data_IF_003232751796
#
_entry.id   IF_003232751796
#
_cell.length_a   1.000
_cell.length_b   1.000
_cell.length_c   1.000
_cell.angle_alpha   90.00
_cell.angle_beta   90.00
_cell.angle_gamma   90.00
#
_symmetry.space_group_name_H-M   'P 1'
#
loop_
_entity.id
_entity.type
_entity.pdbx_description
1 polymer ?
#
# COMPACT_ATOMS: atom_id res chain seq x y z
N UNK A 1 5.20 -21.21 8.68
CA UNK A 1 6.09 -20.65 8.26
C UNK A 1 7.59 -20.96 8.83
N UNK A 2 8.77 -20.79 7.62
CA UNK A 2 9.94 -20.28 8.19
C UNK A 2 9.88 -18.96 8.61
N UNK A 3 10.89 -18.80 9.79
CA UNK A 3 10.86 -17.44 10.15
C UNK A 3 12.23 -16.76 9.73
N UNK A 4 12.02 -15.66 8.44
CA UNK A 4 13.06 -14.89 8.35
C UNK A 4 12.88 -13.79 9.26
N UNK A 5 13.97 -13.75 10.09
CA UNK A 5 14.57 -12.72 10.94
C UNK A 5 14.09 -11.43 10.29
N UNK A 6 13.25 -10.95 10.58
CA UNK A 6 12.73 -9.10 10.66
C UNK A 6 11.58 -8.97 9.71
N UNK A 7 10.90 -10.07 9.19
CA UNK A 7 10.08 -10.00 8.77
C UNK A 7 8.77 -10.53 8.93
N UNK A 8 8.02 -10.04 9.18
CA UNK A 8 6.53 -9.64 9.36
C UNK A 8 5.36 -10.44 8.87
N UNK A 9 5.31 -11.53 8.27
CA UNK A 9 4.39 -12.02 7.83
C UNK A 9 2.28 -11.31 8.30
N UNK A 10 2.07 -11.11 9.12
CA UNK A 10 1.37 -10.75 9.43
C UNK A 10 1.15 -9.17 8.60
N UNK A 11 2.19 -8.69 8.60
CA UNK A 11 2.18 -6.71 8.20
C UNK A 11 2.49 -7.14 6.51
N UNK A 12 2.96 -8.15 5.74
CA UNK A 12 2.54 -8.47 4.57
C UNK A 12 1.16 -8.76 4.31
N UNK A 13 1.00 -9.64 5.04
CA UNK A 13 -0.15 -10.06 4.50
C UNK A 13 -1.67 -8.53 5.33
N UNK A 14 -1.31 -7.41 5.48
CA UNK A 14 -2.15 -6.62 6.18
C UNK A 14 -1.88 -5.53 4.55
N UNK A 15 -0.89 -5.36 4.32
CA UNK A 15 -0.91 -4.42 2.89
C UNK A 15 -1.06 -5.29 1.78
N UNK A 16 -0.74 -6.78 1.28
CA UNK A 16 -1.69 -7.49 0.57
C UNK A 16 -3.13 -6.49 0.55
N UNK A 17 -3.69 -7.08 1.59
CA UNK A 17 -5.23 -6.51 1.77
C UNK A 17 -5.65 -5.41 1.40
N UNK A 18 -4.52 -4.70 1.96
CA UNK A 18 -4.89 -2.86 1.52
C UNK A 18 -4.96 -2.31 0.33
N UNK A 19 -3.78 -3.46 -0.39
CA UNK A 19 -3.49 -3.38 -1.29
C UNK A 19 -5.07 -4.23 -2.60
N UNK A 20 -5.50 -4.85 -2.29
CA UNK A 20 -6.89 -5.65 -2.85
C UNK A 20 -7.81 -4.93 -2.69
N UNK A 21 -8.11 -4.39 -1.52
CA UNK A 21 -9.04 -3.03 -0.82
C UNK A 21 -9.01 -1.87 -2.20
N UNK A 22 -7.90 -1.10 -2.20
CA UNK A 22 -8.02 -0.07 -2.80
C UNK A 22 -8.08 -0.44 -4.47
N UNK A 23 -7.91 -1.68 -5.03
CA UNK A 23 -8.10 -1.95 -6.07
C UNK A 23 -9.67 -2.11 -6.51
N UNK A 24 -9.94 -3.08 -6.28
CA UNK A 24 -11.56 -3.14 -6.28
C UNK A 24 -12.28 -1.83 -5.73
N UNK A 25 -11.69 -0.90 -4.87
CA UNK A 25 -12.35 0.29 -4.58
C UNK A 25 -11.90 1.28 -5.89
N UNK A 26 -11.00 1.34 -6.10
CA UNK A 26 -10.52 1.61 -7.29
C UNK A 26 -11.24 1.44 -8.37
N UNK A 27 -11.62 0.13 -9.07
CA UNK A 27 -12.76 -0.12 -9.81
C UNK A 27 -14.44 0.52 -10.03
N UNK A 28 -14.56 0.56 -8.68
CA UNK A 28 -15.83 0.57 -7.83
C UNK A 28 -16.19 2.01 -8.19
N UNK A 29 -15.16 3.00 -8.06
CA UNK A 29 -14.73 4.76 -8.32
C UNK A 29 -15.42 4.61 -10.01
N UNK A 30 -14.80 3.93 -10.81
CA UNK A 30 -14.31 4.24 -12.23
C UNK A 30 -15.77 3.69 -12.77
N UNK A 31 -16.49 3.06 -12.44
CA UNK A 31 -17.95 2.57 -13.05
C UNK A 31 -19.26 3.39 -12.53
N UNK A 32 -18.72 3.85 -11.09
CA UNK A 32 -19.48 5.12 -10.98
C UNK A 32 -19.44 6.01 -11.62
N UNK A 33 -18.17 6.83 -12.08
CA UNK A 33 -17.73 7.98 -12.63
C UNK A 33 -18.11 7.62 -14.20
N UNK A 34 -18.21 6.39 -14.42
CA UNK A 34 -19.38 6.54 -15.93
C UNK A 34 -18.08 5.52 -16.89
N UNK A 35 -17.02 5.34 -16.30
CA UNK A 35 -16.32 4.45 -17.10
C UNK A 35 -15.09 3.84 -17.11
N UNK A 36 -14.19 2.71 -17.38
CA UNK A 36 -13.27 2.02 -17.40
C UNK A 36 -12.83 1.61 -18.50
N UNK A 37 -11.16 2.38 -18.11
CA UNK A 37 -10.35 1.59 -19.27
C UNK A 37 -9.19 0.83 -18.88
N UNK A 38 -9.00 0.19 -20.09
CA UNK A 38 -8.11 -1.21 -19.69
C UNK A 38 -6.66 -0.60 -19.50
N UNK A 39 -6.30 0.65 -20.21
CA UNK A 39 -4.95 0.61 -19.60
C UNK A 39 -4.79 1.36 -18.52
N UNK A 40 -5.75 1.92 -18.19
CA UNK A 40 -5.59 2.83 -16.60
C UNK A 40 -5.88 1.49 -15.63
N UNK A 41 -6.45 0.07 -15.81
CA UNK A 41 -6.29 -0.86 -14.66
C UNK A 41 -4.77 -1.24 -15.13
N UNK A 42 -4.43 -1.65 -16.11
CA UNK A 42 -2.54 -2.30 -16.64
C UNK A 42 -1.57 -1.47 -15.31
N UNK A 43 -1.97 0.17 -15.91
CA UNK A 43 -1.04 0.67 -15.00
C UNK A 43 -1.02 0.68 -13.95
N UNK A 44 -2.38 1.14 -13.05
CA UNK A 44 -3.04 0.51 -11.84
C UNK A 44 -2.17 -0.72 -11.30
N UNK A 45 -2.10 -1.78 -11.77
CA UNK A 45 -1.76 -3.03 -11.57
C UNK A 45 -0.04 -3.07 -11.45
N UNK A 46 0.62 -2.17 -12.52
CA UNK A 46 1.80 -2.33 -12.69
C UNK A 46 2.57 -1.81 -11.11
N UNK A 47 1.97 -0.75 -10.99
CA UNK A 47 1.86 0.39 -9.79
C UNK A 47 2.25 -0.39 -8.52
N UNK A 48 0.97 -1.40 -8.58
CA UNK A 48 0.90 -1.95 -7.03
C UNK A 48 1.63 -3.11 -6.77
N UNK A 49 2.27 -3.53 -8.31
CA UNK A 49 2.96 -4.92 -8.75
C UNK A 49 4.43 -4.43 -8.16
N UNK A 50 5.08 -2.88 -8.42
CA UNK A 50 6.02 -2.07 -7.48
C UNK A 50 5.53 -2.50 -6.59
N UNK A 51 5.00 -1.99 -6.09
CA UNK A 51 4.75 -1.93 -4.54
C UNK A 51 5.11 -3.25 -3.48
N UNK A 52 4.61 -3.94 -4.02
CA UNK A 52 4.66 -5.37 -3.88
C UNK A 52 6.36 -5.87 -4.01
N UNK A 53 6.77 -5.53 -5.22
CA UNK A 53 8.12 -6.21 -5.27
C UNK A 53 9.23 -5.55 -4.28
N UNK A 54 9.13 -3.92 -4.09
CA UNK A 54 10.01 -3.23 -3.10
C UNK A 54 9.49 -3.74 -1.34
N UNK A 55 8.47 -4.12 -1.23
CA UNK A 55 8.58 -5.47 -0.25
C UNK A 55 9.24 -6.56 -0.10
N UNK A 56 9.05 -7.37 -1.35
CA UNK A 56 9.61 -8.33 -1.31
C UNK A 56 11.33 -7.82 -1.25
N UNK A 57 11.99 -7.12 -2.00
CA UNK A 57 13.61 -6.74 -1.99
C UNK A 57 13.64 -6.40 -1.07
N UNK A 58 13.43 -5.75 0.12
CA UNK A 58 13.86 -5.21 1.67
C UNK A 58 13.83 -6.74 2.65
N UNK A 59 12.76 -7.46 2.49
CA UNK A 59 12.72 -8.44 2.97
C UNK A 59 13.74 -9.78 2.31
N UNK A 60 14.45 -9.34 1.02
CA UNK A 60 15.75 -10.21 0.73
C UNK A 60 16.75 -9.78 1.12
N UNK A 61 16.57 -8.23 1.32
CA UNK A 61 17.91 -7.96 1.67
C UNK A 61 18.12 -7.94 3.60
N UNK A 62 16.98 -7.89 4.14
CA UNK A 62 16.89 -8.09 5.67
C UNK A 62 17.43 -9.51 5.99
N UNK A 63 16.59 -10.54 4.89
CA UNK A 63 17.50 -11.75 5.15
C UNK A 63 18.96 -11.99 4.75
N UNK A 64 19.47 -11.17 3.79
CA UNK A 64 20.91 -11.22 2.77
C UNK A 64 22.05 -10.90 4.00
N UNK A 65 20.76 -9.56 4.58
CA UNK A 65 21.47 -9.49 5.86
C UNK A 65 22.07 -9.98 7.08
N UNK A 66 21.50 -10.97 7.38
CA UNK A 66 21.96 -12.33 8.44
C UNK A 66 22.69 -13.29 7.92
N UNK A 67 22.75 -13.57 6.84
CA UNK A 67 24.05 -14.35 6.21
C UNK A 67 24.98 -13.96 5.56
N UNK A 68 24.79 -12.56 5.09
CA UNK A 68 25.98 -12.13 4.33
C UNK A 68 26.68 -11.04 5.18
N UNK A 69 28.05 -11.12 5.45
CA UNK A 69 28.52 -10.23 6.76
C UNK A 69 28.97 -9.03 6.24
N UNK A 70 29.16 -9.08 4.89
CA UNK A 70 29.75 -7.12 4.00
C UNK A 70 28.95 -6.35 4.42
N UNK A 71 27.36 -6.86 4.62
CA UNK A 71 25.77 -6.20 4.80
C UNK A 71 25.40 -6.66 5.77
N UNK A 72 26.12 -6.89 6.95
CA UNK A 72 25.33 -7.58 8.51
C UNK A 72 24.99 -6.20 9.07
N UNK A 73 25.54 -4.81 8.38
CA UNK A 73 24.60 -3.63 9.58
C UNK A 73 23.33 -3.26 8.70
N UNK A 74 23.07 -3.77 7.76
CA UNK A 74 21.14 -3.80 7.58
C UNK A 74 20.33 -4.49 8.04
N UNK A 75 20.88 -5.53 9.04
CA UNK A 75 20.20 -6.38 9.95
C UNK A 75 19.74 -5.35 11.21
N UNK A 76 20.16 -4.18 11.24
CA UNK A 76 19.93 -3.33 12.32
C UNK A 76 18.29 -2.63 12.44
N UNK A 77 18.63 -2.47 11.16
CA UNK A 77 17.34 -1.95 10.21
C UNK A 77 16.17 -2.51 9.87
N UNK A 78 14.67 -2.17 10.26
CA UNK A 78 13.80 -2.45 9.86
C UNK A 78 13.41 -2.32 8.32
N UNK A 79 13.89 -2.71 7.92
CA UNK A 79 13.90 -2.45 6.10
C UNK A 79 12.72 -2.55 5.51
N UNK A 80 11.60 -4.01 6.00
CA UNK A 80 10.73 -4.68 5.21
C UNK A 80 9.63 -3.82 6.15
N UNK A 81 9.64 -3.69 7.33
CA UNK A 81 8.70 -2.28 8.30
C UNK A 81 8.81 -1.48 7.80
N UNK A 82 9.67 -0.83 7.41
CA UNK A 82 9.46 0.64 6.87
C UNK A 82 8.64 0.81 5.82
N UNK A 83 9.31 -0.11 4.79
CA UNK A 83 8.53 -0.16 3.24
C UNK A 83 7.31 -0.37 3.00
N UNK A 84 6.72 -1.51 4.08
CA UNK A 84 5.61 -1.78 4.20
C UNK A 84 4.47 -1.09 4.97
N UNK A 85 5.33 -0.36 6.05
CA UNK A 85 4.23 1.03 6.31
C UNK A 85 4.21 2.56 5.64
N UNK A 86 4.98 2.36 4.80
CA UNK A 86 4.59 3.79 3.89
C UNK A 86 4.36 3.03 2.39
N UNK A 87 4.32 1.63 2.24
CA UNK A 87 3.24 0.94 1.17
C UNK A 87 1.28 1.53 1.86
N UNK A 88 1.75 0.62 3.24
CA UNK A 88 0.25 0.77 3.90
C UNK A 88 -0.68 2.21 3.83
N UNK A 89 0.52 3.52 4.20
CA UNK A 89 0.09 4.92 3.71
C UNK A 89 -0.77 4.94 3.09
N UNK A 90 -0.25 4.96 2.12
CA UNK A 90 -0.40 5.18 0.82
C UNK A 90 -1.44 4.38 0.20
N UNK A 91 -1.76 2.96 -0.40
CA UNK A 91 -2.90 2.30 -0.27
C UNK A 91 -3.89 2.91 0.13
N UNK A 92 -3.57 3.32 2.37
CA UNK A 92 -4.79 3.85 2.86
C UNK A 92 -5.45 5.10 1.86
N UNK A 93 -4.37 6.20 2.06
CA UNK A 93 -5.05 7.29 1.39
C UNK A 93 -5.63 7.19 -0.03
N UNK A 94 -5.11 6.44 -0.90
CA UNK A 94 -6.10 5.60 -1.93
C UNK A 94 -7.48 5.44 -1.40
N UNK A 95 -7.09 4.50 -0.58
CA UNK A 95 -8.92 3.80 -0.16
C UNK A 95 -9.79 5.13 0.09
N UNK A 96 -9.14 5.78 1.26
CA UNK A 96 -9.79 7.23 1.54
C UNK A 96 -10.35 7.89 0.32
N UNK A 97 -9.63 8.52 -0.38
CA UNK A 97 -9.90 8.77 -2.01
C UNK A 97 -10.71 8.23 -2.47
N UNK A 98 -10.87 6.53 -3.10
CA UNK A 98 -11.45 6.08 -3.46
C UNK A 98 -13.08 6.07 -2.97
N UNK A 99 -13.40 6.08 -1.43
CA UNK A 99 -14.35 6.19 -0.69
C UNK A 99 -14.89 7.04 -0.67
N UNK A 100 -14.15 8.41 -0.73
CA UNK A 100 -15.03 10.05 -0.90
C UNK A 100 -15.49 9.91 -2.25
N UNK A 101 -14.85 9.81 -3.16
CA UNK A 101 -15.52 9.98 -4.58
C UNK A 101 -16.56 8.98 -5.06
N UNK A 102 -16.57 7.81 -4.18
CA UNK A 102 -17.68 7.31 -4.38
C UNK A 102 -18.97 7.30 -3.86
N UNK A 103 -18.78 8.58 -2.39
CA UNK A 103 -19.72 8.84 -1.82
C UNK A 103 -19.17 10.09 -0.85
N UNK A 104 -19.22 11.22 -1.47
CA UNK A 104 -18.65 12.53 -1.18
C UNK A 104 -19.40 12.83 0.37
N UNK A 105 -20.52 12.59 0.55
CA UNK A 105 -21.23 12.57 1.97
C UNK A 105 -19.89 12.37 2.90
N UNK A 106 -19.30 11.11 2.86
CA UNK A 106 -18.32 10.64 3.73
C UNK A 106 -17.37 11.80 4.22
N UNK A 107 -16.79 13.28 3.06
CA UNK A 107 -15.97 13.61 3.96
C UNK A 107 -16.04 15.00 4.77
N UNK A 108 -17.24 14.83 5.02
CA UNK A 108 -17.83 15.61 6.57
C UNK A 108 -17.48 15.20 7.48
N UNK A 109 -17.91 13.60 7.61
CA UNK A 109 -17.50 13.17 8.84
C UNK A 109 -16.22 13.53 9.81
N UNK A 110 -16.24 13.55 11.00
CA UNK A 110 -15.04 14.00 11.91
C UNK A 110 -13.85 12.77 12.05
N UNK A 111 -14.39 12.01 11.83
CA UNK A 111 -13.73 11.04 11.86
C UNK A 111 -12.53 10.68 10.67
N UNK A 112 -13.22 11.21 9.56
CA UNK A 112 -12.91 10.90 7.74
C UNK A 112 -11.57 12.36 7.85
N UNK A 113 -11.70 12.90 8.54
CA UNK A 113 -11.16 14.78 8.37
C UNK A 113 -9.62 14.56 8.62
N UNK A 114 -9.17 13.37 9.24
CA UNK A 114 -7.91 13.36 10.09
C UNK A 114 -7.18 12.69 8.78
N UNK A 115 -8.10 11.88 7.63
CA UNK A 115 -7.54 10.93 6.65
C UNK A 115 -7.25 11.33 5.31
N UNK A 116 -8.27 12.09 5.15
CA UNK A 116 -8.95 12.89 3.45
C UNK A 116 -8.78 14.46 3.78
N UNK A 117 -7.85 14.74 4.82
CA UNK A 117 -8.00 16.65 4.59
C UNK A 117 -6.87 17.37 3.65
N UNK A 118 -6.02 16.54 3.06
CA UNK A 118 -5.30 17.09 2.10
C UNK A 118 -5.57 16.19 0.66
N UNK A 119 -6.43 15.32 0.05
CA UNK A 119 -6.87 14.53 -0.96
C UNK A 119 -8.13 15.33 -0.82
N UNK A 120 -8.99 15.74 -0.39
CA UNK A 120 -10.30 16.19 -0.77
C UNK A 120 -9.71 17.64 -0.93
N UNK A 121 -8.63 18.85 -0.13
CA UNK A 121 -8.76 20.26 -0.65
C UNK A 121 -7.92 20.21 -1.78
N UNK A 122 -7.53 19.33 -2.39
CA UNK A 122 -6.74 19.27 -3.51
C UNK A 122 -7.81 18.91 -4.42
N UNK A 123 -8.93 18.93 -4.75
CA UNK A 123 -9.84 18.79 -5.43
C UNK A 123 -10.81 19.85 -5.65
#
# INVERSE_FOLDING_TARGET
MPEISGVSWYGFAIVCGLVVADFVLGVARAFVQGGYRSSELCRGLARKGAFIAVMLLAAYLEWGATVWPPISALATLPLFDAVAVGVAMIELSSIVENIVAINPDLADAPFWSHFSSKAIKNK
#
